data_IF_613546822693
#
_entry.id   IF_613546822693
#
_cell.length_a   1.000
_cell.length_b   1.000
_cell.length_c   1.000
_cell.angle_alpha   90.00
_cell.angle_beta   90.00
_cell.angle_gamma   90.00
#
_symmetry.space_group_name_H-M   'P 1'
#
loop_
_entity.id
_entity.type
_entity.pdbx_description
1 polymer ?
#
# COMPACT_ATOMS: atom_id res chain seq x y z
N UNK A 1 5.34 -5.44 0.80
CA UNK A 1 6.18 -4.42 1.33
C UNK A 1 7.37 -4.67 -0.09
N UNK A 2 8.31 -5.24 0.63
CA UNK A 2 9.88 -5.18 -0.08
C UNK A 2 9.64 -4.96 -1.76
N UNK A 3 8.68 -5.95 -2.45
CA UNK A 3 8.67 -6.05 -3.75
C UNK A 3 7.92 -4.37 -3.88
N UNK A 4 7.02 -4.41 -3.20
CA UNK A 4 6.03 -3.01 -3.85
C UNK A 4 6.84 -1.66 -3.77
N UNK A 5 7.50 -1.36 -2.69
CA UNK A 5 8.82 -0.59 -1.95
C UNK A 5 9.84 -0.72 -3.46
N UNK A 6 10.29 -1.79 -3.90
CA UNK A 6 11.31 -1.38 -5.28
C UNK A 6 10.44 -1.51 -6.70
N UNK A 7 9.16 -1.63 -6.80
CA UNK A 7 8.37 -1.55 -7.92
C UNK A 7 8.01 0.09 -7.98
N UNK A 8 8.23 0.79 -6.66
CA UNK A 8 7.46 2.19 -6.84
C UNK A 8 8.75 2.76 -6.71
N UNK A 9 9.85 2.61 -6.68
CA UNK A 9 11.53 3.20 -6.81
C UNK A 9 11.37 3.08 -7.96
N UNK A 10 11.29 1.62 -8.72
CA UNK A 10 11.56 1.87 -10.40
C UNK A 10 11.04 2.40 -11.27
N UNK A 11 9.54 2.75 -10.83
CA UNK A 11 8.42 3.42 -11.80
C UNK A 11 8.89 5.12 -11.37
N UNK A 12 9.32 5.54 -9.76
CA UNK A 12 9.80 6.90 -9.70
C UNK A 12 11.15 6.84 -10.97
N UNK A 13 12.25 6.60 -10.46
CA UNK A 13 13.53 6.42 -11.71
C UNK A 13 12.86 6.50 -12.98
N UNK A 14 12.13 5.80 -13.49
CA UNK A 14 11.68 5.93 -14.71
C UNK A 14 10.69 7.26 -15.09
N UNK A 15 9.92 7.57 -14.09
CA UNK A 15 8.70 8.54 -13.91
C UNK A 15 8.00 7.81 -14.86
N UNK A 16 7.62 6.53 -14.45
CA UNK A 16 6.61 5.47 -15.20
C UNK A 16 5.33 5.78 -14.63
N UNK A 17 4.54 6.34 -15.37
CA UNK A 17 3.41 6.35 -14.87
C UNK A 17 2.11 5.20 -15.27
N UNK A 18 2.53 4.42 -16.13
CA UNK A 18 1.90 3.29 -16.13
C UNK A 18 2.03 2.14 -15.30
N UNK A 19 3.11 2.16 -14.95
CA UNK A 19 3.57 1.44 -13.90
C UNK A 19 3.10 1.69 -12.61
N UNK A 20 3.09 2.81 -12.21
CA UNK A 20 2.67 3.25 -10.39
C UNK A 20 1.07 3.32 -10.87
N UNK A 21 0.77 3.26 -12.07
CA UNK A 21 -0.99 3.25 -11.82
C UNK A 21 -0.87 1.84 -11.73
N UNK A 22 -0.26 0.48 -12.22
CA UNK A 22 -0.34 -0.77 -11.49
C UNK A 22 0.03 -1.38 -10.37
N UNK A 23 1.15 -0.61 -9.96
CA UNK A 23 1.22 -0.31 -8.14
C UNK A 23 0.02 -0.53 -7.92
N UNK A 24 -0.42 1.10 -7.91
CA UNK A 24 -1.48 1.79 -6.91
C UNK A 24 -2.57 0.35 -6.86
N UNK A 25 -3.21 -0.24 -7.87
CA UNK A 25 -4.00 -0.83 -7.83
C UNK A 25 -3.58 -2.44 -7.15
N UNK A 26 -2.12 -2.55 -7.26
CA UNK A 26 -1.84 -3.80 -6.30
C UNK A 26 -2.24 -3.63 -4.70
N UNK A 27 -2.02 -2.62 -4.26
CA UNK A 27 -2.10 -1.76 -3.03
C UNK A 27 -3.63 -2.61 -1.92
N UNK A 28 -4.32 -2.15 -3.03
CA UNK A 28 -5.39 -2.59 -1.87
C UNK A 28 -5.44 -4.29 -1.51
N UNK A 29 -4.60 -5.23 -2.26
CA UNK A 29 -4.33 -6.04 -1.47
C UNK A 29 -3.58 -6.17 -0.21
N UNK A 30 -2.68 -5.91 -0.52
CA UNK A 30 -1.51 -5.23 0.58
C UNK A 30 -2.34 -4.88 2.16
N UNK A 31 -3.44 -3.91 1.89
CA UNK A 31 -4.65 -3.54 2.79
C UNK A 31 -5.19 -4.61 3.46
N UNK A 32 -5.58 -5.34 2.45
CA UNK A 32 -6.28 -6.64 3.10
C UNK A 32 -5.51 -7.69 3.71
N UNK A 33 -4.56 -7.87 3.23
CA UNK A 33 -3.32 -8.95 4.12
C UNK A 33 -3.24 -8.40 5.60
N UNK A 34 -2.92 -7.05 5.61
CA UNK A 34 -2.36 -6.68 6.65
C UNK A 34 -3.70 -6.46 8.20
N UNK A 35 -4.58 -6.02 7.63
CA UNK A 35 -6.20 -6.28 7.86
C UNK A 35 -6.64 -7.50 8.57
N UNK A 36 -6.24 -8.87 7.82
CA UNK A 36 -6.08 -9.98 7.97
C UNK A 36 -5.04 -10.40 9.16
N UNK A 37 -3.75 -10.12 8.93
CA UNK A 37 -2.91 -10.04 10.10
C UNK A 37 -3.40 -9.25 11.08
N UNK A 38 -4.12 -8.41 11.20
CA UNK A 38 -4.34 -7.26 12.77
C UNK A 38 -5.91 -8.86 13.45
N UNK A 39 -6.40 -9.37 12.64
CA UNK A 39 -7.42 -10.25 12.30
C UNK A 39 -6.84 -11.37 13.74
N UNK A 40 -5.77 -12.03 12.94
CA UNK A 40 -5.44 -12.77 13.53
C UNK A 40 -4.76 -13.10 14.87
N UNK A 41 -3.89 -11.34 14.88
CA UNK A 41 -3.49 -11.10 16.49
C UNK A 41 -4.31 -10.97 17.11
N UNK A 42 -5.73 -10.49 16.95
CA UNK A 42 -6.75 -10.44 18.01
C UNK A 42 -6.88 -11.69 18.25
N UNK A 43 -6.80 -12.82 17.29
CA UNK A 43 -7.22 -13.88 17.93
C UNK A 43 -6.64 -14.70 19.16
N UNK A 44 -4.71 -14.20 18.75
CA UNK A 44 -4.25 -14.83 19.49
C UNK A 44 -4.26 -14.24 20.92
N UNK A 45 -4.50 -12.90 21.45
CA UNK A 45 -4.77 -12.55 22.01
C UNK A 45 -5.78 -12.72 22.98
N UNK A 46 -6.29 -13.35 22.75
CA UNK A 46 -8.63 -13.94 23.21
C UNK A 46 -7.90 -15.10 23.43
N UNK A 47 -6.78 -16.07 22.87
CA UNK A 47 -6.72 -17.26 23.37
C UNK A 47 -5.85 -17.18 24.66
N UNK A 48 -4.87 -16.68 24.19
CA UNK A 48 -3.73 -16.22 25.78
C UNK A 48 -3.78 -14.48 26.06
N UNK A 49 -4.74 -14.23 27.45
CA UNK A 49 -4.22 -12.71 27.42
C UNK A 49 -3.44 -12.57 27.78
N UNK A 50 -2.44 -13.41 28.49
CA UNK A 50 -0.81 -13.56 28.60
C UNK A 50 0.27 -13.08 27.76
N UNK A 51 0.28 -13.22 26.26
CA UNK A 51 0.61 -12.85 25.20
C UNK A 51 0.52 -11.93 24.80
N UNK A 52 -0.16 -10.62 24.57
CA UNK A 52 -0.66 -9.54 24.47
C UNK A 52 0.71 -8.27 24.42
N UNK A 53 1.67 -8.63 25.17
CA UNK A 53 2.63 -8.10 25.47
C UNK A 53 3.68 -8.16 24.09
N UNK A 54 3.51 -9.59 24.07
CA UNK A 54 4.54 -9.66 22.94
C UNK A 54 3.80 -9.95 21.24
N UNK A 55 2.60 -10.00 21.36
CA UNK A 55 1.64 -9.63 20.19
C UNK A 55 1.17 -7.93 19.51
N UNK A 56 1.83 -7.37 21.04
CA UNK A 56 1.73 -6.17 20.84
C UNK A 56 3.05 -5.79 19.90
N UNK A 57 4.18 -6.49 20.03
CA UNK A 57 6.10 -6.14 19.37
C UNK A 57 5.26 -6.51 17.91
N UNK A 58 4.36 -7.76 17.63
CA UNK A 58 4.50 -8.08 16.15
C UNK A 58 3.35 -7.21 15.40
N UNK A 59 2.54 -6.56 16.09
CA UNK A 59 1.66 -5.47 15.78
C UNK A 59 2.31 -4.12 15.10
N UNK A 60 3.25 -3.65 16.02
CA UNK A 60 3.92 -2.79 15.50
C UNK A 60 4.89 -2.94 14.81
N UNK A 61 5.58 -4.07 14.47
CA UNK A 61 6.14 -3.89 13.45
C UNK A 61 5.59 -4.45 11.98
N UNK A 62 3.90 -4.88 12.23
CA UNK A 62 3.05 -4.98 11.23
C UNK A 62 3.00 -3.89 10.48
N UNK A 63 2.70 -2.62 11.55
CA UNK A 63 1.94 -1.52 11.09
C UNK A 63 3.46 -0.27 10.79
N UNK A 64 4.08 -1.22 10.98
CA UNK A 64 5.48 0.09 10.40
C UNK A 64 5.67 -0.39 8.84
N UNK A 65 5.42 -1.86 8.57
CA UNK A 65 5.24 -1.95 6.81
C UNK A 65 4.05 -1.32 6.30
N UNK A 66 3.11 -1.23 7.24
CA UNK A 66 1.68 -0.97 6.71
C UNK A 66 1.74 0.77 6.15
N UNK A 67 2.43 1.51 6.84
CA UNK A 67 3.14 3.15 6.76
C UNK A 67 4.17 3.03 5.77
N UNK A 68 4.76 2.08 5.26
CA UNK A 68 5.71 2.04 4.07
C UNK A 68 5.17 1.75 2.81
N UNK A 69 3.78 0.62 2.75
CA UNK A 69 3.08 0.70 1.94
C UNK A 69 2.66 1.93 1.66
N UNK A 70 1.69 2.76 2.47
CA UNK A 70 0.76 4.05 2.18
C UNK A 70 1.89 5.28 1.83
N UNK A 71 3.14 4.95 1.76
CA UNK A 71 4.31 6.06 1.18
C UNK A 71 4.38 5.71 -0.02
N UNK A 72 4.47 4.46 -0.58
CA UNK A 72 4.58 3.89 -1.44
C UNK A 72 3.44 4.06 -2.68
N UNK A 73 2.35 4.12 -2.28
CA UNK A 73 1.23 4.82 -2.60
C UNK A 73 1.09 5.69 -2.95
N UNK A 74 1.56 6.87 -2.21
CA UNK A 74 1.15 8.12 -2.27
C UNK A 74 2.69 8.63 -3.45
N UNK A 75 3.81 8.21 -3.20
CA UNK A 75 4.72 8.30 -4.48
C UNK A 75 4.15 7.73 -5.89
N UNK A 76 3.42 7.03 -5.99
CA UNK A 76 2.62 6.28 -6.86
C UNK A 76 1.81 7.39 -7.54
N UNK A 77 1.22 8.55 -7.00
CA UNK A 77 -0.06 9.21 -7.12
C UNK A 77 1.02 10.18 -7.19
N UNK A 78 2.11 10.51 -6.67
CA UNK A 78 2.50 11.58 -7.69
C UNK A 78 3.06 11.31 -8.77
N UNK A 79 3.67 10.56 -9.51
CA UNK A 79 4.50 10.03 -10.50
C UNK A 79 3.00 10.68 -11.18
N UNK A 80 2.00 9.68 -11.14
CA UNK A 80 1.11 9.90 -11.75
C UNK A 80 0.82 11.14 -12.19
N UNK A 81 0.61 12.13 -11.31
CA UNK A 81 0.16 13.66 -11.79
C UNK A 81 1.73 14.61 -12.13
N UNK A 82 2.74 13.94 -12.20
CA UNK A 82 3.85 14.52 -12.46
C UNK A 82 3.79 14.35 -13.83
N UNK A 83 3.69 13.24 -14.50
CA UNK A 83 3.76 12.85 -15.70
C UNK A 83 2.16 13.28 -16.33
N UNK A 84 1.32 12.82 -15.82
CA UNK A 84 -0.08 12.98 -16.63
C UNK A 84 -1.05 14.62 -16.62
N UNK A 85 0.10 15.42 -15.65
CA UNK A 85 -0.83 16.33 -15.22
C UNK A 85 -2.58 16.54 -14.34
N UNK A 86 -2.26 14.85 -13.83
CA UNK A 86 -3.85 14.89 -13.62
C UNK A 86 -3.57 14.23 -12.04
N UNK A 87 -4.49 14.74 -11.06
CA UNK A 87 -4.92 14.62 -9.59
C UNK A 87 -5.39 13.61 -9.97
N UNK A 88 -5.18 12.10 -9.44
CA UNK A 88 -5.97 11.43 -9.22
C UNK A 88 -6.07 10.36 -7.67
N UNK A 89 -6.06 11.71 -6.85
CA UNK A 89 -6.33 10.97 -5.62
C UNK A 89 -7.39 11.22 -5.22
N UNK A 90 -7.94 10.06 -4.90
CA UNK A 90 -9.65 10.64 -4.25
C UNK A 90 -10.63 10.16 -5.27
N UNK A 91 -10.23 9.37 -6.86
CA UNK A 91 -10.56 9.17 -7.82
C UNK A 91 -10.81 7.39 -8.03
N UNK A 92 -12.15 6.99 -8.25
CA UNK A 92 -11.95 5.66 -8.68
C UNK A 92 -10.83 4.96 -9.36
N UNK A 93 -10.77 3.94 -9.39
CA UNK A 93 -9.65 3.21 -10.80
C UNK A 93 -10.13 3.24 -11.88
N UNK A 94 -11.54 3.18 -12.18
CA UNK A 94 -12.36 3.06 -13.68
C UNK A 94 -12.47 4.32 -13.88
N UNK A 95 -12.60 5.57 -13.39
CA UNK A 95 -12.11 6.94 -13.59
C UNK A 95 -10.43 7.83 -14.06
N UNK A 96 -9.42 6.84 -13.02
CA UNK A 96 -8.09 6.63 -13.39
C UNK A 96 -7.37 5.96 -14.63
N UNK A 97 -7.94 5.05 -14.86
CA UNK A 97 -7.88 4.22 -16.75
C UNK A 97 -8.28 4.97 -17.61
N UNK A 98 -10.14 5.84 -17.20
CA UNK A 98 -10.23 6.22 -18.52
C UNK A 98 -9.57 7.74 -18.65
N UNK A 99 -9.30 8.38 -17.42
CA UNK A 99 -8.12 9.77 -17.82
C UNK A 99 -6.90 9.58 -17.80
N UNK A 100 -6.52 8.72 -17.42
CA UNK A 100 -4.95 8.24 -18.17
C UNK A 100 -4.79 7.68 -19.74
N UNK A 101 -5.60 7.34 -20.10
CA UNK A 101 -5.90 6.61 -21.50
C UNK A 101 -4.73 5.34 -21.03
N UNK A 102 -5.42 4.87 -20.41
CA UNK A 102 -4.62 3.72 -19.76
C UNK A 102 -5.76 2.52 -20.16
#
# INVERSE_FOLDING_TARGET
ATRFLHGTLDALARMDADAAFALHKEDAKLDKEYEGTIRQLMTYMMEDPRSIPEVFDVLWATRAVERVGDRCQNICEYIIYYVKGKDVRHVSYEEMEKDLNL
#
